data_IF_609046579883
#
_entry.id   IF_609046579883
#
_cell.length_a   1.000
_cell.length_b   1.000
_cell.length_c   1.000
_cell.angle_alpha   90.00
_cell.angle_beta   90.00
_cell.angle_gamma   90.00
#
_symmetry.space_group_name_H-M   'P 1'
#
loop_
_entity.id
_entity.type
_entity.pdbx_description
1 polymer ?
#
# COMPACT_ATOMS: atom_id res chain seq x y z
N UNK A 1 0.07 -4.04 -17.22
CA UNK A 1 1.22 -3.84 -16.51
C UNK A 1 1.76 -2.82 -17.34
N UNK A 2 1.02 -1.42 -16.85
CA UNK A 2 2.19 -0.16 -17.74
C UNK A 2 3.51 -0.06 -16.88
N UNK A 3 4.44 -0.79 -15.97
CA UNK A 3 5.24 -0.83 -15.80
C UNK A 3 6.05 -2.25 -15.94
N UNK A 4 5.49 -2.98 -17.01
CA UNK A 4 6.68 -4.04 -17.10
C UNK A 4 8.25 -3.70 -17.89
N UNK A 5 7.90 -2.99 -19.31
CA UNK A 5 8.36 -2.35 -19.87
C UNK A 5 10.00 -1.61 -18.60
N UNK A 6 9.69 -1.10 -18.17
CA UNK A 6 10.45 0.00 -17.32
C UNK A 6 11.50 -0.68 -16.51
N UNK A 7 10.33 -2.13 -15.70
CA UNK A 7 10.75 -3.14 -15.47
C UNK A 7 12.09 -3.96 -15.54
N UNK A 8 12.02 -4.34 -16.79
CA UNK A 8 12.95 -4.68 -17.20
C UNK A 8 13.77 -3.91 -18.27
N UNK A 9 14.08 -2.52 -18.22
CA UNK A 9 15.01 -1.81 -18.31
C UNK A 9 15.75 -2.09 -17.37
N UNK A 10 15.60 -1.89 -16.18
CA UNK A 10 16.44 -1.46 -14.71
C UNK A 10 17.15 -2.85 -13.67
N UNK A 11 16.09 -4.00 -14.72
CA UNK A 11 16.42 -5.64 -14.36
C UNK A 11 16.16 -5.53 -13.18
N UNK A 12 14.52 -5.36 -12.74
CA UNK A 12 13.56 -5.36 -11.79
C UNK A 12 14.07 -7.01 -11.24
N UNK A 13 14.10 -7.27 -9.76
CA UNK A 13 14.38 -8.95 -9.41
C UNK A 13 12.43 -9.21 -9.44
N UNK A 14 12.68 -10.47 -9.68
CA UNK A 14 11.33 -11.07 -10.07
C UNK A 14 11.11 -12.41 -8.90
N UNK A 15 9.79 -12.94 -8.26
CA UNK A 15 8.73 -11.75 -8.62
C UNK A 15 8.50 -10.27 -8.37
N UNK A 16 9.61 -10.39 -7.12
CA UNK A 16 9.45 -8.88 -6.01
C UNK A 16 10.99 -8.37 -6.36
N UNK A 17 10.75 -6.82 -6.60
CA UNK A 17 12.61 -6.36 -5.98
C UNK A 17 12.08 -5.62 -5.09
N UNK A 18 12.99 -5.95 -3.99
CA UNK A 18 12.97 -5.16 -2.54
C UNK A 18 13.09 -3.43 -2.45
N UNK A 19 14.32 -3.43 -3.74
CA UNK A 19 14.72 -1.76 -3.91
C UNK A 19 13.62 -0.77 -4.53
N UNK A 20 12.84 -1.40 -5.53
CA UNK A 20 11.82 -1.03 -6.20
C UNK A 20 10.15 -0.25 -4.76
N UNK A 21 10.27 -1.63 -4.40
CA UNK A 21 9.31 -1.48 -3.54
C UNK A 21 9.94 -0.39 -2.05
N UNK A 22 11.06 -0.48 -2.14
CA UNK A 22 11.80 0.30 -0.56
C UNK A 22 11.29 1.73 -1.03
N UNK A 23 11.76 2.02 -2.36
CA UNK A 23 11.47 4.06 -3.14
C UNK A 23 10.46 3.73 -3.46
N UNK A 24 9.47 2.93 -3.88
CA UNK A 24 7.76 3.36 -3.72
C UNK A 24 7.60 3.43 -2.63
N UNK A 25 7.78 3.08 -1.40
CA UNK A 25 7.20 3.48 0.07
C UNK A 25 8.03 4.82 0.23
N UNK A 26 9.37 4.87 0.14
CA UNK A 26 9.97 6.09 0.84
C UNK A 26 8.74 7.37 -0.25
N UNK A 27 8.73 6.99 -1.69
CA UNK A 27 8.46 8.18 -2.01
C UNK A 27 7.03 8.60 -1.26
N UNK A 28 5.98 7.49 -1.21
CA UNK A 28 4.43 7.70 -0.38
C UNK A 28 4.83 8.52 0.87
N UNK A 29 5.88 7.80 1.75
CA UNK A 29 6.17 8.18 2.92
C UNK A 29 5.99 10.33 2.67
N UNK A 30 6.98 10.17 1.91
CA UNK A 30 7.40 12.00 1.74
C UNK A 30 6.38 12.75 1.61
N UNK A 31 5.31 12.11 0.47
CA UNK A 31 3.93 12.85 0.12
C UNK A 31 3.19 13.19 1.08
N UNK A 32 3.34 11.88 2.21
CA UNK A 32 2.35 11.83 3.66
C UNK A 32 2.85 13.31 4.32
N UNK A 33 4.38 13.43 4.37
CA UNK A 33 4.75 14.31 4.78
C UNK A 33 4.19 15.91 5.13
N UNK A 34 4.76 15.95 3.58
CA UNK A 34 3.99 17.15 2.95
C UNK A 34 2.52 17.31 2.50
N UNK A 35 1.86 16.16 2.51
CA UNK A 35 0.28 16.69 2.83
C UNK A 35 -0.48 15.85 4.20
N UNK A 36 -0.40 16.94 4.87
CA UNK A 36 -0.94 16.39 6.63
C UNK A 36 -2.88 16.16 6.40
N UNK A 37 -3.22 16.28 5.44
CA UNK A 37 -4.83 15.78 5.54
C UNK A 37 -4.92 14.13 4.42
N UNK A 38 -3.85 13.61 4.37
CA UNK A 38 -3.71 12.22 4.02
C UNK A 38 -3.97 11.22 4.99
N UNK A 39 -4.91 10.48 5.46
CA UNK A 39 -5.01 10.12 6.75
C UNK A 39 -4.13 8.63 6.15
N UNK A 40 -4.18 8.22 5.34
CA UNK A 40 -4.22 6.87 5.19
C UNK A 40 -3.57 6.44 3.50
N UNK A 41 -2.43 5.76 3.30
CA UNK A 41 -2.24 5.21 1.77
C UNK A 41 -1.95 4.22 1.91
N UNK A 42 -2.43 3.29 0.76
CA UNK A 42 -1.88 1.88 0.51
C UNK A 42 -1.39 1.88 -0.54
N UNK A 43 -0.21 1.58 -1.33
CA UNK A 43 0.47 1.51 -2.37
C UNK A 43 0.22 0.28 -2.89
N UNK A 44 -0.34 0.18 -3.90
CA UNK A 44 -0.76 -0.76 -5.36
C UNK A 44 -1.15 -0.38 -7.02
N UNK A 45 -0.09 -0.16 -7.26
CA UNK A 45 -0.34 0.32 -9.15
C UNK A 45 -0.45 1.74 -9.09
N UNK A 46 -1.46 2.15 -10.25
CA UNK A 46 -1.36 3.41 -11.06
C UNK A 46 -2.67 3.72 -11.17
N UNK A 47 -3.12 5.16 -11.19
CA UNK A 47 -4.26 6.00 -12.37
C UNK A 47 -4.76 6.93 -11.62
N UNK A 48 -5.25 8.11 -12.57
CA UNK A 48 -5.34 9.97 -12.26
C UNK A 48 -6.62 10.36 -11.87
N UNK A 49 -6.47 12.21 -11.16
CA UNK A 49 -7.42 13.25 -11.58
C UNK A 49 -7.04 14.35 -10.00
N UNK A 50 -6.65 15.60 -10.45
CA UNK A 50 -6.94 17.16 -9.47
C UNK A 50 -5.85 16.45 -8.02
N UNK A 51 -6.14 16.26 -7.12
CA UNK A 51 -5.82 16.17 -5.83
C UNK A 51 -4.54 14.96 -6.13
N UNK A 52 -4.83 14.46 -7.39
CA UNK A 52 -4.15 12.74 -7.56
C UNK A 52 -2.56 13.93 -8.15
N UNK A 53 -3.28 15.48 -9.23
CA UNK A 53 -1.75 16.27 -9.67
C UNK A 53 -1.02 16.59 -8.70
N UNK A 54 -1.70 16.98 -7.72
CA UNK A 54 -0.35 17.16 -6.77
C UNK A 54 0.28 15.60 -6.29
N UNK A 55 -0.74 15.09 -5.55
CA UNK A 55 0.25 13.34 -5.13
C UNK A 55 1.05 13.09 -6.41
N UNK A 56 0.82 12.46 -7.38
CA UNK A 56 1.72 12.23 -8.96
C UNK A 56 2.88 12.69 -8.96
N UNK A 57 2.45 14.07 -9.16
CA UNK A 57 3.55 15.13 -9.40
C UNK A 57 4.45 15.30 -7.93
N UNK A 58 4.35 15.24 -6.86
CA UNK A 58 5.30 14.93 -5.54
C UNK A 58 5.66 13.78 -5.57
N UNK A 59 4.75 12.20 -6.08
CA UNK A 59 5.40 10.92 -6.13
C UNK A 59 6.40 10.89 -7.13
N UNK A 60 6.07 11.47 -8.14
CA UNK A 60 7.26 11.35 -9.71
C UNK A 60 8.71 11.81 -8.80
N UNK A 61 8.39 13.18 -8.71
CA UNK A 61 9.45 14.03 -7.91
C UNK A 61 10.34 13.15 -7.04
N UNK A 62 9.38 12.76 -5.87
CA UNK A 62 10.43 12.42 -5.02
C UNK A 62 10.82 10.48 -5.60
N UNK A 63 9.79 10.08 -6.34
CA UNK A 63 10.75 8.72 -6.78
C UNK A 63 11.91 8.79 -7.63
N UNK A 64 12.46 10.04 -8.28
CA UNK A 64 13.01 10.39 -9.14
C UNK A 64 14.55 10.97 -8.32
N UNK A 65 14.03 11.85 -7.32
CA UNK A 65 14.69 12.20 -6.30
C UNK A 65 15.58 11.13 -5.33
N UNK A 66 14.97 10.02 -5.04
CA UNK A 66 15.29 9.24 -4.05
C UNK A 66 15.93 7.81 -4.77
N UNK A 67 15.85 8.04 -6.00
CA UNK A 67 16.14 7.12 -6.96
C UNK A 67 17.81 6.14 -6.79
N UNK A 68 18.85 6.90 -6.66
CA UNK A 68 20.15 7.17 -6.39
C UNK A 68 20.46 6.19 -5.05
N UNK A 69 19.43 6.99 -4.16
CA UNK A 69 19.47 5.90 -2.92
C UNK A 69 19.23 4.11 -3.47
N UNK A 70 18.45 4.19 -3.75
CA UNK A 70 18.07 2.85 -3.83
C UNK A 70 18.47 1.99 -5.14
N UNK A 71 18.74 2.75 -6.64
CA UNK A 71 19.35 2.05 -7.59
C UNK A 71 20.82 3.07 -7.68
N UNK A 72 21.86 2.65 -6.46
CA UNK A 72 22.95 3.41 -7.13
C UNK A 72 24.01 3.02 -8.16
N UNK A 73 24.21 2.02 -9.06
CA UNK A 73 24.72 1.08 -10.12
C UNK A 73 23.68 1.73 -10.87
N UNK A 74 22.76 2.12 -11.12
CA UNK A 74 21.75 2.11 -12.16
C UNK A 74 21.20 3.10 -12.45
N UNK A 75 21.64 4.87 -13.07
CA UNK A 75 21.36 5.77 -13.04
C UNK A 75 19.91 5.99 -13.91
N UNK A 76 18.84 6.45 -13.47
CA UNK A 76 17.89 6.91 -14.49
C UNK A 76 18.06 7.41 -15.66
N UNK A 77 17.33 6.74 -17.05
CA UNK A 77 17.50 7.38 -17.84
C UNK A 77 16.58 7.50 -18.57
N UNK A 78 16.22 8.51 -19.41
CA UNK A 78 14.93 8.44 -20.52
C UNK A 78 14.60 7.63 -21.53
N UNK A 79 13.61 7.44 -21.51
CA UNK A 79 11.71 8.17 -20.53
C UNK A 79 11.82 7.85 -19.01
N UNK A 80 11.79 8.94 -18.81
CA UNK A 80 11.46 8.55 -16.82
C UNK A 80 10.49 7.97 -16.71
N UNK A 81 10.06 7.64 -15.17
CA UNK A 81 8.86 6.88 -15.13
C UNK A 81 7.61 8.04 -15.14
N UNK A 82 6.69 7.63 -15.53
CA UNK A 82 5.59 8.01 -15.81
C UNK A 82 4.42 7.68 -14.32
N UNK A 83 3.82 8.49 -13.34
CA UNK A 83 2.94 7.67 -12.56
C UNK A 83 1.44 8.33 -13.26
N UNK A 84 0.55 7.43 -13.10
CA UNK A 84 -0.50 7.65 -12.80
C UNK A 84 -1.60 7.89 -11.45
N UNK A 85 -2.59 8.47 -11.29
CA UNK A 85 -3.08 8.14 -9.93
C UNK A 85 -4.87 8.64 -9.36
N UNK A 86 -5.72 7.91 -8.96
CA UNK A 86 -7.44 8.11 -9.16
C UNK A 86 -7.51 8.75 -8.02
N UNK A 87 -8.90 9.68 -8.08
CA UNK A 87 -9.49 9.98 -6.62
C UNK A 87 -11.01 8.81 -7.42
N UNK A 88 -11.86 8.50 -6.14
CA UNK A 88 -12.71 7.63 -6.18
C UNK A 88 -13.07 8.26 -4.94
N UNK A 89 -14.57 8.24 -4.72
CA UNK A 89 -15.21 9.06 -3.74
C UNK A 89 -15.85 7.65 -3.06
N UNK A 90 -16.30 7.90 -1.37
CA UNK A 90 -17.04 6.63 -1.34
C UNK A 90 -18.04 7.01 -0.15
N UNK A 91 -19.18 6.58 -0.68
CA UNK A 91 -20.11 7.48 0.35
C UNK A 91 -20.16 7.03 1.47
N UNK A 92 -19.67 6.21 2.09
CA UNK A 92 -19.48 5.38 3.59
C UNK A 92 -18.51 4.61 3.47
N UNK A 93 -17.88 4.66 4.97
CA UNK A 93 -16.68 4.07 5.89
C UNK A 93 -16.67 2.65 5.15
N UNK A 94 -18.15 1.86 5.18
CA UNK A 94 -17.70 0.28 4.51
C UNK A 94 -17.12 0.47 3.30
N UNK A 95 -17.82 1.04 2.49
CA UNK A 95 -16.92 0.95 1.25
C UNK A 95 -15.90 1.23 0.83
N UNK A 96 -15.32 2.17 1.98
CA UNK A 96 -13.75 2.19 2.05
C UNK A 96 -13.18 1.61 2.21
N UNK A 97 -13.45 0.46 3.26
CA UNK A 97 -12.63 -0.66 4.01
C UNK A 97 -13.16 -1.84 3.13
N UNK A 98 -13.87 -2.20 2.19
CA UNK A 98 -14.48 -3.09 1.02
C UNK A 98 -12.95 -2.49 0.18
N UNK A 99 -13.38 -1.90 -0.62
CA UNK A 99 -12.28 -0.95 -1.24
C UNK A 99 -10.68 -1.26 -0.78
N UNK A 100 -10.40 -1.12 0.23
CA UNK A 100 -9.08 -1.46 1.12
C UNK A 100 -9.08 -2.51 1.39
N UNK A 101 -9.90 -3.27 1.68
CA UNK A 101 -9.43 -5.06 1.49
C UNK A 101 -9.62 -5.50 0.33
N UNK A 102 -10.06 -4.96 -0.60
CA UNK A 102 -9.80 -5.69 -2.38
C UNK A 102 -8.48 -5.57 -2.93
N UNK A 103 -8.09 -4.46 -2.46
CA UNK A 103 -7.06 -4.20 -3.02
C UNK A 103 -5.86 -5.11 -1.96
N UNK A 104 -5.81 -5.35 -0.68
CA UNK A 104 -5.19 -6.36 -0.32
C UNK A 104 -5.13 -7.68 -0.64
N UNK A 105 -6.73 -7.96 -0.93
CA UNK A 105 -6.96 -9.36 -1.71
C UNK A 105 -6.34 -9.65 -3.07
N UNK A 106 -6.51 -8.54 -3.80
CA UNK A 106 -5.53 -8.21 -5.15
C UNK A 106 -4.23 -8.35 -5.25
N UNK A 107 -3.45 -8.23 -3.75
CA UNK A 107 -2.15 -7.96 -3.92
C UNK A 107 -1.43 -9.54 -3.66
N UNK A 108 -2.50 -10.18 -2.18
CA UNK A 108 -1.94 -11.43 -1.87
C UNK A 108 -2.45 -13.00 -3.71
N UNK A 109 -3.45 -12.54 -4.15
CA UNK A 109 -3.49 -13.07 -5.48
C UNK A 109 -2.35 -12.93 -6.59
N UNK A 110 -2.16 -11.98 -6.79
CA UNK A 110 -1.53 -11.24 -7.79
C UNK A 110 0.34 -11.70 -7.43
N UNK A 111 0.82 -11.74 -5.68
CA UNK A 111 1.74 -11.88 -5.56
C UNK A 111 1.62 -13.39 -5.32
N UNK A 112 1.09 -14.29 -5.48
CA UNK A 112 0.68 -16.05 -5.31
C UNK A 112 1.19 -16.09 -6.63
N UNK A 113 0.31 -15.70 -7.79
CA UNK A 113 0.39 -15.98 -9.26
C UNK A 113 1.88 -15.94 -9.36
N UNK A 114 2.10 -14.34 -9.13
CA UNK A 114 3.32 -14.16 -10.04
C UNK A 114 4.76 -15.08 -8.96
N UNK A 115 4.97 -15.22 -8.03
CA UNK A 115 5.47 -16.33 -7.24
C UNK A 115 5.83 -17.40 -8.03
N UNK A 116 4.55 -18.01 -8.33
CA UNK A 116 4.26 -19.56 -8.78
C UNK A 116 4.88 -19.23 -10.42
N UNK A 117 4.64 -18.30 -10.72
CA UNK A 117 4.78 -18.01 -12.15
C UNK A 117 6.43 -17.92 -12.20
N UNK A 118 7.33 -16.91 -11.81
CA UNK A 118 8.31 -16.93 -11.69
C UNK A 118 9.34 -18.10 -11.15
N UNK A 119 8.67 -18.85 -10.51
CA UNK A 119 9.77 -19.82 -9.83
C UNK A 119 9.01 -21.03 -10.58
N UNK A 120 8.68 -21.29 -11.83
CA UNK A 120 8.09 -21.93 -13.17
C UNK A 120 9.49 -21.93 -13.90
N UNK A 121 9.56 -20.33 -14.26
CA UNK A 121 10.48 -20.07 -15.12
C UNK A 121 11.84 -20.05 -14.56
N UNK A 122 12.17 -19.75 -13.65
CA UNK A 122 13.50 -19.73 -12.93
C UNK A 122 14.07 -20.76 -12.44
N UNK A 123 13.34 -21.47 -11.65
CA UNK A 123 14.03 -23.11 -10.80
C UNK A 123 13.49 -24.03 -12.03
N UNK A 124 11.92 -23.98 -12.85
CA UNK A 124 11.35 -24.89 -13.12
C UNK A 124 12.47 -25.02 -14.66
N UNK A 125 12.52 -24.27 -15.14
CA UNK A 125 13.51 -24.26 -16.75
C UNK A 125 11.86 -23.64 -17.43
N UNK A 126 10.73 -23.16 -17.78
CA UNK A 126 9.75 -22.81 -18.22
C UNK A 126 10.01 -21.93 -18.92
N UNK A 127 9.51 -22.22 -20.60
CA UNK A 127 9.19 -21.39 -20.63
C UNK A 127 7.75 -20.34 -20.20
N UNK A 128 8.18 -18.86 -20.66
CA UNK A 128 6.77 -18.02 -20.12
C UNK A 128 5.16 -18.82 -20.62
N UNK A 129 5.20 -18.80 -21.78
CA UNK A 129 3.47 -19.58 -22.25
C UNK A 129 3.18 -20.54 -21.47
N UNK A 130 4.39 -21.44 -21.17
CA UNK A 130 3.81 -23.01 -20.69
C UNK A 130 3.69 -22.83 -18.99
N UNK A 131 4.51 -21.54 -18.75
CA UNK A 131 4.29 -21.33 -17.30
C UNK A 131 3.01 -20.70 -16.87
N UNK A 132 2.33 -20.04 -18.39
CA UNK A 132 0.98 -18.91 -18.35
C UNK A 132 0.14 -19.97 -18.51
N UNK A 133 -0.05 -21.01 -19.54
CA UNK A 133 -1.29 -22.00 -19.95
C UNK A 133 -1.07 -23.09 -18.51
N UNK A 134 -0.27 -23.81 -17.93
CA UNK A 134 0.02 -24.36 -16.76
C UNK A 134 -0.97 -23.76 -15.30
N UNK A 135 -0.55 -22.36 -15.05
CA UNK A 135 -1.53 -21.81 -13.94
C UNK A 135 -2.61 -21.43 -14.86
N UNK A 136 -2.76 -21.55 -16.02
CA UNK A 136 -4.25 -21.62 -16.45
C UNK A 136 -5.54 -21.98 -16.01
N UNK A 137 -6.65 -21.31 -15.03
CA UNK A 137 -7.70 -22.33 -14.49
C UNK A 137 -7.47 -23.07 -13.06
N UNK A 138 -6.24 -22.31 -12.68
CA UNK A 138 -5.79 -23.33 -10.95
C UNK A 138 -6.26 -22.22 -10.06
N UNK A 139 -6.43 -22.59 -8.91
CA UNK A 139 -6.86 -22.00 -7.74
C UNK A 139 -5.41 -21.60 -6.87
N UNK A 140 -5.90 -21.11 -6.04
CA UNK A 140 -4.79 -20.96 -4.73
C UNK A 140 -4.18 -21.79 -3.91
N UNK A 141 -5.07 -22.88 -3.62
CA UNK A 141 -4.49 -24.06 -3.22
C UNK A 141 -3.26 -24.53 -3.88
N UNK A 142 -3.49 -25.12 -5.20
CA UNK A 142 -3.24 -25.59 -6.50
C UNK A 142 -1.51 -25.01 -6.73
N UNK A 143 -1.21 -23.51 -6.94
CA UNK A 143 -0.36 -22.61 -7.01
C UNK A 143 0.55 -23.04 -5.66
N UNK A 144 0.11 -23.32 -4.21
CA UNK A 144 0.89 -23.09 -2.99
C UNK A 144 1.26 -24.39 -3.09
N UNK A 145 0.28 -25.38 -3.97
CA UNK A 145 0.59 -27.31 -3.94
C UNK A 145 2.05 -27.06 -4.86
N UNK A 146 2.38 -26.52 -5.95
CA UNK A 146 2.48 -26.11 -6.91
C UNK A 146 4.45 -25.99 -6.40
N UNK A 147 4.52 -25.14 -5.65
CA UNK A 147 5.51 -24.45 -5.05
C UNK A 147 5.95 -24.85 -4.12
N UNK A 148 5.20 -25.79 -2.85
CA UNK A 148 5.79 -26.41 -1.97
C UNK A 148 6.16 -28.09 -3.14
N UNK A 149 5.42 -28.62 -3.13
CA UNK A 149 5.91 -29.94 -3.76
C UNK A 149 6.84 -29.98 -4.76
N UNK A 150 7.10 -29.15 -5.81
CA UNK A 150 7.67 -29.26 -6.85
C UNK A 150 9.24 -28.26 -6.22
N UNK A 151 9.17 -27.45 -5.89
CA UNK A 151 10.45 -26.38 -5.60
C UNK A 151 10.74 -26.39 -3.82
N UNK A 152 9.52 -27.09 -3.14
CA UNK A 152 10.12 -27.12 -1.53
C UNK A 152 9.54 -25.52 -1.30
N UNK A 153 9.04 -24.55 -1.39
CA UNK A 153 9.09 -23.05 -0.96
C UNK A 153 7.68 -23.07 -0.31
N UNK A 154 7.47 -23.19 0.80
CA UNK A 154 5.92 -22.38 1.74
C UNK A 154 5.67 -21.18 1.54
N UNK A 155 4.62 -20.59 0.83
CA UNK A 155 5.23 -19.51 0.33
C UNK A 155 4.08 -18.45 1.12
N UNK A 156 3.56 -19.33 2.68
CA UNK A 156 3.38 -18.43 3.83
C UNK A 156 4.94 -17.97 4.73
N UNK A 157 6.19 -18.15 3.84
CA UNK A 157 7.56 -17.63 4.42
C UNK A 157 8.08 -16.80 4.03
N UNK A 158 7.38 -16.40 3.03
CA UNK A 158 7.53 -15.01 2.08
C UNK A 158 7.17 -14.05 2.81
N UNK A 159 8.74 -12.85 2.68
CA UNK A 159 7.98 -11.40 3.27
C UNK A 159 6.59 -10.73 3.11
N UNK A 160 6.22 -10.30 4.25
CA UNK A 160 4.78 -9.94 4.43
C UNK A 160 4.58 -8.61 3.41
N UNK A 161 6.10 -7.79 3.76
CA UNK A 161 5.17 -7.05 2.21
C UNK A 161 5.36 -7.32 1.14
N UNK A 162 5.64 -8.52 0.51
CA UNK A 162 5.02 -9.02 -0.79
C UNK A 162 3.45 -9.75 -0.58
N UNK A 163 3.22 -10.41 0.17
CA UNK A 163 1.76 -10.53 0.44
C UNK A 163 0.96 -9.83 0.49
N UNK A 164 1.24 -8.75 1.31
CA UNK A 164 0.09 -8.05 2.14
C UNK A 164 0.26 -6.31 1.76
N UNK A 165 1.29 -6.15 1.21
CA UNK A 165 1.91 -4.93 0.20
C UNK A 165 2.10 -3.73 1.44
N UNK A 166 2.25 -2.66 1.61
CA UNK A 166 2.73 -1.32 2.57
C UNK A 166 1.45 -0.41 2.84
N UNK A 167 1.14 -0.52 3.79
CA UNK A 167 0.07 0.29 4.98
C UNK A 167 0.77 1.48 5.48
N UNK A 168 0.50 2.52 4.79
CA UNK A 168 1.44 3.71 5.57
C UNK A 168 0.22 4.97 5.87
N UNK A 169 0.48 5.61 7.19
CA UNK A 169 -0.29 6.08 8.36
C UNK A 169 0.05 6.83 9.06
N UNK A 170 -0.30 7.66 9.38
CA UNK A 170 0.24 8.74 10.69
C UNK A 170 0.07 7.88 11.84
N UNK A 171 1.12 7.62 12.99
CA UNK A 171 0.59 6.74 14.30
C UNK A 171 0.48 7.39 15.35
N UNK A 172 -0.65 6.94 16.43
CA UNK A 172 -1.57 7.39 17.78
C UNK A 172 -0.98 5.78 18.40
N UNK A 173 -1.49 6.63 19.39
CA UNK A 173 -1.36 5.65 20.72
C UNK A 173 -2.89 4.70 20.13
N UNK A 174 -2.79 3.17 20.10
CA UNK A 174 -3.63 2.19 19.96
C UNK A 174 -4.38 2.41 21.37
N UNK A 175 -6.27 2.21 20.29
CA UNK A 175 -7.32 2.39 21.67
C UNK A 175 -7.30 0.44 22.19
N UNK A 176 -7.39 0.42 22.79
CA UNK A 176 -8.01 -1.08 23.12
C UNK A 176 -9.30 -1.21 22.80
N UNK A 177 -9.59 -2.16 21.79
CA UNK A 177 -10.86 -3.21 21.17
C UNK A 177 -11.58 -3.74 22.57
N UNK A 178 -12.40 -2.57 23.14
CA UNK A 178 -13.60 -2.39 24.31
C UNK A 178 -14.78 -2.93 23.28
N UNK A 179 -15.14 -4.06 23.69
CA UNK A 179 -16.50 -4.64 22.77
C UNK A 179 -17.82 -3.43 22.90
N UNK A 180 -17.19 -1.97 23.48
CA UNK A 180 -17.82 -1.03 23.15
C UNK A 180 -17.25 -0.40 22.28
N UNK A 181 -16.78 -0.30 21.19
CA UNK A 181 -16.45 0.32 20.28
C UNK A 181 -17.87 1.99 20.03
N UNK A 182 -17.18 3.20 20.50
CA UNK A 182 -18.14 4.11 20.23
C UNK A 182 -18.49 3.64 19.03
N UNK A 183 -20.01 3.02 18.52
CA UNK A 183 -20.35 3.20 16.90
C UNK A 183 -19.55 4.08 15.97
N UNK A 184 -18.83 3.37 15.32
CA UNK A 184 -18.15 5.11 14.21
C UNK A 184 -19.42 5.74 13.65
N UNK A 185 -19.83 6.58 14.70
CA UNK A 185 -21.22 6.87 14.42
C UNK A 185 -21.76 7.40 13.45
N UNK A 186 -22.29 6.41 12.35
CA UNK A 186 -22.13 6.77 10.50
C UNK A 186 -22.78 8.48 10.90
N UNK A 187 -24.25 8.73 11.52
CA UNK A 187 -24.42 10.14 11.92
C UNK A 187 -23.26 11.32 11.65
N UNK A 188 -22.15 11.05 12.81
CA UNK A 188 -20.98 11.75 12.25
C UNK A 188 -20.29 11.67 11.83
N UNK A 189 -20.58 10.48 10.94
CA UNK A 189 -19.32 10.84 9.32
C UNK A 189 -20.69 11.15 8.45
N UNK A 190 -21.59 11.63 8.40
CA UNK A 190 -22.67 11.65 7.58
C UNK A 190 -23.01 13.02 7.67
N UNK A 191 -23.14 13.75 9.00
CA UNK A 191 -22.99 15.14 9.48
C UNK A 191 -22.36 15.90 8.45
N UNK A 192 -23.25 17.25 7.93
CA UNK A 192 -22.19 18.12 7.66
C UNK A 192 -21.19 18.66 8.57
N UNK A 193 -19.69 18.49 8.11
CA UNK A 193 -18.80 19.05 8.85
C UNK A 193 -19.25 20.31 9.59
N UNK A 194 -19.35 20.26 11.11
CA UNK A 194 -19.69 21.34 11.83
C UNK A 194 -18.29 21.97 11.34
N UNK A 195 -17.72 23.30 10.70
CA UNK A 195 -17.01 23.67 10.26
C UNK A 195 -16.39 23.92 11.87
N UNK A 196 -15.18 22.87 12.14
CA UNK A 196 -13.95 23.69 12.91
C UNK A 196 -13.69 24.79 13.26
N UNK A 197 -13.90 25.32 14.22
CA UNK A 197 -13.57 26.69 14.80
C UNK A 197 -12.01 27.00 14.63
N UNK A 198 -11.07 28.10 13.80
CA UNK A 198 -10.16 28.25 13.24
C UNK A 198 -8.90 27.96 14.10
N UNK A 199 -9.64 27.63 15.27
CA UNK A 199 -8.10 27.23 16.30
C UNK A 199 -7.97 25.88 16.58
N UNK A 200 -9.28 25.39 16.50
CA UNK A 200 -9.45 23.62 16.66
C UNK A 200 -8.80 22.94 15.37
N UNK A 201 -8.89 23.58 13.74
CA UNK A 201 -8.61 23.17 12.70
C UNK A 201 -7.06 22.84 12.81
N UNK A 202 -6.32 24.21 13.14
CA UNK A 202 -5.08 24.55 13.41
C UNK A 202 -5.12 23.51 14.40
N UNK A 203 -4.68 22.86 15.43
CA UNK A 203 -4.36 22.56 16.98
C UNK A 203 -4.60 20.88 16.20
N UNK A 204 -5.47 20.47 14.94
CA UNK A 204 -5.57 19.04 14.16
C UNK A 204 -4.36 18.88 13.55
N UNK A 205 -4.29 20.38 12.31
CA UNK A 205 -3.10 20.48 11.68
C UNK A 205 -1.78 20.09 12.32
N UNK A 206 -1.51 20.83 13.32
CA UNK A 206 -0.63 20.49 14.63
C UNK A 206 -0.16 19.36 14.75
N UNK A 207 -0.75 18.52 15.47
CA UNK A 207 -1.28 17.30 15.50
C UNK A 207 -0.81 16.36 14.66
N UNK A 208 -1.61 16.28 13.10
CA UNK A 208 -0.67 15.69 12.24
C UNK A 208 0.32 15.75 11.68
N UNK A 209 1.17 16.93 11.99
CA UNK A 209 2.24 17.03 11.24
C UNK A 209 3.11 16.73 12.35
N UNK A 210 2.74 16.43 13.46
CA UNK A 210 3.74 16.19 14.73
C UNK A 210 4.11 14.56 14.65
N UNK A 211 2.36 13.51 14.45
CA UNK A 211 2.52 12.16 14.47
C UNK A 211 3.57 11.58 13.27
N UNK A 212 4.16 10.54 14.01
CA UNK A 212 5.02 9.60 13.48
C UNK A 212 4.56 9.46 12.26
N UNK A 213 4.59 9.15 10.93
CA UNK A 213 4.30 8.41 9.96
C UNK A 213 5.28 6.93 10.29
N UNK A 214 4.00 5.47 9.65
CA UNK A 214 4.79 4.19 9.93
C UNK A 214 4.46 3.63 8.46
N UNK A 215 5.37 2.72 8.24
CA UNK A 215 5.15 2.01 6.78
C UNK A 215 4.97 0.41 7.58
N UNK A 216 3.92 -0.28 7.95
CA UNK A 216 3.55 -1.90 7.89
C UNK A 216 2.99 -2.67 6.92
N UNK A 217 3.44 -3.80 7.49
CA UNK A 217 2.53 -5.18 6.06
C UNK A 217 1.96 -6.04 6.54
N UNK A 218 1.04 -5.50 7.57
CA UNK A 218 0.06 -5.87 8.32
C UNK A 218 -1.35 -6.21 7.35
N UNK A 219 -2.33 -7.49 7.99
CA UNK A 219 -3.54 -7.78 7.59
C UNK A 219 -4.23 -6.42 8.28
N UNK A 220 -5.18 -6.17 7.09
CA UNK A 220 -6.30 -4.74 7.34
C UNK A 220 -7.77 -4.72 6.92
N UNK A 221 -7.58 -6.31 6.84
CA UNK A 221 -9.04 -7.09 6.24
C UNK A 221 -9.90 -6.91 7.31
N UNK A 222 -9.86 -7.44 8.43
CA UNK A 222 -9.94 -7.86 9.99
C UNK A 222 -10.63 -6.64 10.41
N UNK A 223 -11.51 -6.54 11.13
CA UNK A 223 -11.90 -5.40 12.43
C UNK A 223 -10.43 -4.65 13.13
N UNK A 224 -10.19 -5.67 13.59
CA UNK A 224 -9.11 -5.22 15.10
C UNK A 224 -7.93 -4.03 14.31
N UNK A 225 -7.74 -4.22 12.92
CA UNK A 225 -6.60 -3.23 12.60
C UNK A 225 -7.26 -1.76 12.68
N UNK A 226 -8.66 -1.87 12.31
CA UNK A 226 -9.59 -0.62 12.41
C UNK A 226 -10.08 0.17 13.69
N UNK A 227 -10.47 -0.96 14.51
CA UNK A 227 -10.46 -0.76 15.76
C UNK A 227 -9.58 -0.29 16.52
N UNK A 228 -8.36 -0.90 16.72
CA UNK A 228 -7.33 -0.02 17.54
C UNK A 228 -6.80 0.78 16.52
N UNK A 229 -7.06 2.03 15.74
CA UNK A 229 -6.92 3.26 15.17
C UNK A 229 -7.92 3.67 14.61
N UNK A 230 -8.63 4.31 15.40
CA UNK A 230 -9.95 4.76 14.46
C UNK A 230 -9.79 6.28 14.58
N UNK A 231 -8.59 7.01 14.75
CA UNK A 231 -8.46 8.04 13.54
C UNK A 231 -7.99 7.72 11.99
N UNK A 232 -7.66 6.72 11.53
CA UNK A 232 -7.80 6.37 10.38
C UNK A 232 -8.93 6.56 9.48
N UNK A 233 -10.19 6.48 9.60
CA UNK A 233 -11.75 6.40 9.73
C UNK A 233 -12.31 7.61 10.11
N UNK A 234 -12.23 8.34 11.33
CA UNK A 234 -12.97 8.97 11.74
C UNK A 234 -12.20 10.67 11.28
N UNK A 235 -11.01 10.99 10.57
CA UNK A 235 -10.03 11.82 10.22
C UNK A 235 -10.15 12.83 11.09
N UNK A 236 -10.06 12.41 12.12
CA UNK A 236 -9.58 13.03 13.55
C UNK A 236 -8.12 12.60 14.10
N UNK A 237 -6.89 13.53 14.72
CA UNK A 237 -5.71 13.32 15.07
C UNK A 237 -5.82 12.09 16.76
N UNK A 238 -5.34 10.90 16.54
CA UNK A 238 -5.49 10.35 17.89
C UNK A 238 -4.65 10.96 18.89
N UNK A 239 -4.26 10.40 20.27
CA UNK A 239 -3.28 10.77 21.42
C UNK A 239 -1.63 10.67 20.51
N UNK A 240 -0.76 11.23 20.55
CA UNK A 240 0.54 11.04 20.29
C UNK A 240 1.52 10.51 21.14
N UNK A 241 2.08 9.22 20.63
CA UNK A 241 2.41 8.07 21.54
C UNK A 241 3.86 9.18 21.85
N UNK A 242 3.53 8.99 23.11
CA UNK A 242 5.12 9.86 23.92
C UNK A 242 6.16 8.89 23.58
N UNK A 243 7.46 9.13 23.15
CA UNK A 243 8.41 8.55 22.95
C UNK A 243 9.11 7.86 24.53
N UNK A 244 9.55 7.11 24.67
CA UNK A 244 10.36 6.22 25.83
C UNK A 244 11.36 6.80 25.96
#
# INVERSE_FOLDING_TARGET
MANSKFSDKYAFKKPNDRRALDLMNAAAERVLVELPDVVVAYGISDEYSKLVTTIVSMFSAYYVHLWPSFFPDSPLTFPLPGFDGRAVQYPSVQNLRDYMSWRQVDCHINNLYNTTFWTLIQQGGMDAKVAEAELAGTLAADKNEILFSRFGMNYNNEPDIYKKGSIIFRDYELVEATTSAPALNEEALTAPEMALSKTQAEKERKARQKAKIVIQHVDFIKDDFWEQRPWILSNRPGKIKREP
#
